data_IF_466506989129
#
_entry.id   IF_466506989129
#
_cell.length_a   1.000
_cell.length_b   1.000
_cell.length_c   1.000
_cell.angle_alpha   90.00
_cell.angle_beta   90.00
_cell.angle_gamma   90.00
#
_symmetry.space_group_name_H-M   'P 1'
#
loop_
_entity.id
_entity.type
_entity.pdbx_description
1 polymer ?
#
# COMPACT_ATOMS: atom_id res chain seq x y z
N UNK A 1 -12.64 2.76 -20.13
CA UNK A 1 -11.86 1.53 -19.92
C UNK A 1 -10.62 2.13 -18.99
N UNK A 2 -10.03 1.62 -17.82
CA UNK A 2 -9.14 2.17 -17.30
C UNK A 2 -8.08 2.31 -17.94
N UNK A 3 -7.07 4.04 -18.10
CA UNK A 3 -6.12 3.20 -18.95
C UNK A 3 -5.14 3.20 -17.89
N UNK A 4 -4.59 2.10 -17.97
CA UNK A 4 -3.82 1.76 -16.95
C UNK A 4 -2.14 0.31 -17.04
N UNK A 5 -1.10 0.36 -17.37
CA UNK A 5 -0.15 -0.19 -17.38
C UNK A 5 -0.27 -1.04 -15.92
N UNK A 6 0.02 -2.41 -16.05
CA UNK A 6 0.57 -3.21 -14.85
C UNK A 6 1.30 -4.11 -14.75
N UNK A 7 2.25 -3.82 -14.17
CA UNK A 7 3.88 -4.41 -13.86
C UNK A 7 3.81 -4.92 -12.99
N UNK A 8 3.89 -6.67 -13.06
CA UNK A 8 4.55 -7.39 -12.53
C UNK A 8 5.78 -7.30 -12.00
N UNK A 9 6.03 -6.41 -10.50
CA UNK A 9 7.29 -6.23 -9.62
C UNK A 9 7.59 -7.77 -9.35
N UNK A 10 7.10 -8.37 -8.88
CA UNK A 10 7.63 -9.74 -9.25
C UNK A 10 6.36 -10.97 -8.86
N UNK A 11 6.02 -11.95 -8.83
CA UNK A 11 5.18 -12.93 -9.19
C UNK A 11 3.66 -12.80 -7.92
N UNK A 12 4.10 -11.77 -6.96
CA UNK A 12 2.76 -11.56 -6.21
C UNK A 12 3.10 -10.47 -5.98
N UNK A 13 3.38 -9.45 -6.21
CA UNK A 13 3.80 -8.15 -6.27
C UNK A 13 3.31 -6.75 -7.38
N UNK A 14 2.33 -6.57 -7.75
CA UNK A 14 1.88 -5.65 -9.12
C UNK A 14 1.33 -4.56 -9.06
N UNK A 15 2.46 -4.01 -9.93
CA UNK A 15 1.90 -2.52 -10.12
C UNK A 15 0.78 -1.68 -10.74
N UNK A 16 0.33 -0.69 -10.76
CA UNK A 16 -0.98 -0.39 -11.78
C UNK A 16 -0.36 0.93 -11.34
N UNK A 17 0.23 1.63 -12.87
CA UNK A 17 0.29 2.75 -13.22
C UNK A 17 -0.63 3.45 -14.20
N UNK A 18 -1.48 4.84 -13.55
CA UNK A 18 -2.10 5.20 -13.87
C UNK A 18 -1.69 6.76 -14.86
N UNK A 19 -2.54 7.12 -15.88
CA UNK A 19 -2.44 7.97 -16.17
C UNK A 19 -2.63 9.52 -15.36
N UNK A 20 -3.66 9.68 -14.54
CA UNK A 20 -3.75 10.39 -13.87
C UNK A 20 -4.31 10.01 -12.14
N UNK A 21 -3.62 11.45 -11.01
CA UNK A 21 -4.50 11.01 -9.79
C UNK A 21 -5.57 10.58 -9.98
N UNK A 22 -7.19 11.08 -10.49
CA UNK A 22 -8.49 11.11 -10.24
C UNK A 22 -8.59 9.75 -10.92
N UNK A 23 -8.22 9.10 -11.78
CA UNK A 23 -8.45 7.77 -12.46
C UNK A 23 -7.81 6.68 -11.05
N UNK A 24 -6.68 7.07 -10.56
CA UNK A 24 -6.02 6.30 -9.93
C UNK A 24 -6.80 6.22 -8.24
N UNK A 25 -6.89 7.30 -8.25
CA UNK A 25 -7.81 7.64 -6.71
C UNK A 25 -9.50 6.75 -6.50
N UNK A 26 -10.03 7.35 -7.70
CA UNK A 26 -11.62 6.69 -8.02
C UNK A 26 -11.54 5.29 -8.19
N UNK A 27 -10.35 4.78 -8.88
CA UNK A 27 -10.58 2.97 -8.97
C UNK A 27 -10.33 2.61 -7.37
N UNK A 28 -9.08 3.07 -6.62
CA UNK A 28 -9.41 2.13 -5.47
C UNK A 28 -9.84 3.06 -4.01
N UNK A 29 -10.95 3.99 -4.06
CA UNK A 29 -11.08 4.36 -2.77
C UNK A 29 -12.31 3.38 -2.13
N UNK A 30 -12.93 2.67 -2.69
CA UNK A 30 -13.33 1.69 -1.84
C UNK A 30 -12.83 0.32 -1.26
N UNK A 31 -11.76 0.19 -1.71
CA UNK A 31 -10.75 -0.67 -1.70
C UNK A 31 -9.89 -0.46 -0.33
N UNK A 32 -9.70 0.89 -0.42
CA UNK A 32 -8.79 1.21 0.28
C UNK A 32 -9.12 1.74 1.70
N UNK A 33 -10.55 1.91 1.84
CA UNK A 33 -11.19 2.70 2.55
C UNK A 33 -11.81 1.26 3.25
N UNK A 34 -12.04 0.06 2.58
CA UNK A 34 -12.53 -0.73 3.24
C UNK A 34 -11.85 -1.43 4.06
N UNK A 35 -10.12 -0.98 3.40
CA UNK A 35 -8.63 -1.60 3.89
C UNK A 35 -8.39 -0.89 5.48
N UNK A 36 -8.35 0.49 5.28
CA UNK A 36 -7.86 1.55 6.32
C UNK A 36 -8.63 2.10 7.06
N UNK A 37 -9.48 2.42 6.61
CA UNK A 37 -10.55 3.93 6.57
C UNK A 37 -10.89 3.55 8.45
N UNK A 38 -10.26 4.75 8.79
CA UNK A 38 -10.77 4.20 10.54
C UNK A 38 -12.53 4.16 10.80
N UNK A 39 -13.11 5.15 9.91
CA UNK A 39 -14.23 5.10 9.90
C UNK A 39 -15.19 3.48 9.20
N UNK A 40 -14.67 3.40 7.86
CA UNK A 40 -15.06 2.12 7.05
C UNK A 40 -13.84 0.94 6.75
N UNK A 41 -12.82 0.67 7.65
CA UNK A 41 -12.29 -0.47 7.87
C UNK A 41 -13.29 -1.77 8.16
N UNK A 42 -12.86 -3.01 7.42
CA UNK A 42 -13.64 -3.81 7.56
C UNK A 42 -15.58 -3.88 7.16
N UNK A 43 -16.00 -2.62 6.78
CA UNK A 43 -17.53 -2.67 5.79
C UNK A 43 -17.69 -2.61 4.97
N UNK A 44 -18.94 -2.96 5.10
CA UNK A 44 -19.25 -2.91 3.62
C UNK A 44 -20.22 -1.19 3.39
N UNK A 45 -20.24 -0.93 1.97
CA UNK A 45 -20.45 0.66 2.12
C UNK A 45 -20.54 1.04 0.69
N UNK A 46 -21.88 1.77 0.37
CA UNK A 46 -21.58 2.30 -1.36
C UNK A 46 -20.70 3.61 -1.22
N UNK A 47 -20.83 3.94 -2.61
CA UNK A 47 -19.72 4.86 -2.72
C UNK A 47 -20.35 6.86 -2.06
N UNK A 48 -21.66 6.77 -2.37
CA UNK A 48 -23.16 7.91 -1.99
C UNK A 48 -22.58 7.75 -0.82
N UNK A 49 -22.50 6.52 0.24
CA UNK A 49 -22.26 6.79 1.64
C UNK A 49 -21.26 7.18 2.10
N UNK A 50 -20.00 6.86 1.48
CA UNK A 50 -18.76 7.14 1.65
C UNK A 50 -18.58 8.71 1.38
N UNK A 51 -19.17 9.48 -0.08
CA UNK A 51 -18.97 10.67 -0.71
C UNK A 51 -19.95 11.66 1.02
N UNK A 52 -20.54 11.03 1.14
CA UNK A 52 -21.89 11.93 2.07
C UNK A 52 -20.73 12.13 3.34
N UNK A 53 -20.41 11.00 3.91
CA UNK A 53 -19.42 11.13 5.25
C UNK A 53 -18.05 11.99 5.20
N UNK A 54 -17.43 11.78 4.04
CA UNK A 54 -16.62 12.60 3.41
C UNK A 54 -16.66 13.74 3.53
N UNK A 55 -17.27 14.23 3.01
CA UNK A 55 -18.32 15.98 2.60
C UNK A 55 -18.12 16.17 4.40
N UNK A 56 -19.51 15.47 5.08
CA UNK A 56 -19.67 15.92 6.09
C UNK A 56 -18.48 16.67 7.19
N UNK A 57 -17.24 15.05 6.90
CA UNK A 57 -16.21 15.26 7.65
C UNK A 57 -15.05 16.48 7.12
N UNK A 58 -14.94 16.89 5.84
CA UNK A 58 -13.62 17.60 5.24
C UNK A 58 -14.88 18.86 4.44
N UNK A 59 -15.90 18.68 4.62
CA UNK A 59 -16.29 20.39 4.04
C UNK A 59 -16.83 20.04 2.40
N UNK A 60 -16.13 19.10 1.66
CA UNK A 60 -16.27 19.11 0.79
C UNK A 60 -15.64 17.94 -0.51
N UNK A 61 -16.13 17.09 -1.31
CA UNK A 61 -15.68 15.94 -2.49
C UNK A 61 -13.75 16.41 -2.92
N UNK A 62 -12.82 15.58 -1.85
CA UNK A 62 -11.68 16.00 -2.35
C UNK A 62 -10.82 14.81 -2.70
N UNK A 63 -11.53 13.54 -2.21
CA UNK A 63 -10.97 12.52 -2.41
C UNK A 63 -9.64 12.41 -3.49
N UNK A 64 -10.22 12.35 -4.87
CA UNK A 64 -9.47 11.93 -6.22
C UNK A 64 -8.37 12.59 -6.50
N UNK A 65 -8.19 13.91 -5.44
CA UNK A 65 -6.61 14.58 -5.14
C UNK A 65 -6.14 14.16 -4.05
N UNK A 66 -6.70 13.64 -3.66
CA UNK A 66 -6.05 14.19 -1.21
C UNK A 66 -4.81 13.10 -1.98
N UNK A 67 -4.42 11.73 -2.21
CA UNK A 67 -3.80 10.77 -2.33
C UNK A 67 -3.26 10.57 -3.61
N UNK A 68 -1.56 10.10 -3.34
CA UNK A 68 -1.10 9.98 -4.84
C UNK A 68 -0.43 8.40 -4.91
N UNK A 69 -1.10 7.93 -3.94
CA UNK A 69 -0.40 6.12 -4.00
C UNK A 69 -1.60 5.05 -2.97
N UNK A 70 -1.92 4.06 -3.57
CA UNK A 70 -2.74 3.07 -3.47
C UNK A 70 -1.62 1.88 -2.91
N UNK A 71 -2.03 1.07 -2.04
CA UNK A 71 -1.70 -0.24 -1.56
C UNK A 71 -2.67 -1.39 -0.95
N UNK A 72 -3.32 -2.30 -1.52
CA UNK A 72 -4.03 -2.77 -0.84
C UNK A 72 -3.35 -4.96 -1.22
N UNK A 73 -3.55 -5.22 -0.10
CA UNK A 73 -3.60 -6.98 -0.28
C UNK A 73 -4.82 -7.61 -1.19
N UNK A 74 -4.10 -8.26 -1.51
CA UNK A 74 -5.20 -9.58 -2.77
C UNK A 74 -6.22 -9.27 -1.55
N UNK A 75 -6.47 -9.98 -0.31
CA UNK A 75 -7.63 -10.37 0.31
C UNK A 75 -8.79 -8.99 1.04
N UNK A 76 -8.26 -8.07 0.08
CA UNK A 76 -9.34 -6.95 0.41
C UNK A 76 -10.40 -7.05 -1.17
N UNK A 77 -10.16 -8.02 -2.04
CA UNK A 77 -10.65 -8.01 -3.83
C UNK A 77 -11.96 -9.18 -3.06
N UNK A 78 -12.27 -10.00 -1.89
CA UNK A 78 -12.28 -10.81 -1.67
C UNK A 78 -14.09 -10.62 -1.33
N UNK A 79 -14.71 -9.54 -0.56
CA UNK A 79 -15.79 -9.04 -0.34
C UNK A 79 -16.19 -8.33 -2.26
N UNK A 80 -15.59 -7.85 -3.11
CA UNK A 80 -15.86 -7.55 -4.36
C UNK A 80 -16.41 -8.37 -4.76
N UNK A 81 -15.71 -9.40 -4.64
CA UNK A 81 -15.55 -10.83 -5.90
C UNK A 81 -17.15 -11.56 -5.29
N UNK A 82 -17.52 -11.40 -3.98
CA UNK A 82 -18.53 -12.11 -3.67
C UNK A 82 -20.07 -11.46 -3.77
N UNK A 83 -19.58 -10.19 -4.34
CA UNK A 83 -20.95 -8.80 -4.50
C UNK A 83 -21.50 -8.34 -3.29
N UNK A 84 -20.50 -8.24 -2.08
CA UNK A 84 -20.73 -7.84 -1.13
C UNK A 84 -20.66 -5.45 -1.63
N UNK A 85 -20.42 -5.40 -2.50
CA UNK A 85 -20.02 -4.29 -2.83
C UNK A 85 -20.61 -3.71 -4.27
N UNK A 86 -22.05 -4.12 -3.86
CA UNK A 86 -23.27 -3.77 -5.23
C UNK A 86 -23.70 -2.50 -5.09
N UNK A 87 -23.34 -1.37 -6.11
CA UNK A 87 -23.29 -1.61 -7.49
C UNK A 87 -21.68 -1.46 -7.65
N UNK A 88 -21.39 -1.80 -8.37
CA UNK A 88 -19.67 -2.21 -8.66
C UNK A 88 -19.35 -0.90 -9.64
N UNK A 89 -18.91 0.15 -9.58
CA UNK A 89 -18.41 1.08 -11.15
C UNK A 89 -17.78 0.21 -11.91
N UNK A 90 -17.65 1.00 -13.20
CA UNK A 90 -17.34 0.29 -13.90
C UNK A 90 -15.15 0.35 -14.14
N UNK A 91 -14.47 1.06 -12.77
CA UNK A 91 -13.50 0.84 -12.79
C UNK A 91 -12.95 -0.27 -11.99
N UNK A 92 -14.02 -0.54 -10.71
CA UNK A 92 -13.84 -1.69 -9.62
C UNK A 92 -14.09 -2.91 -10.62
N UNK A 93 -14.77 -3.23 -11.42
CA UNK A 93 -15.02 -4.23 -12.27
C UNK A 93 -13.50 -4.40 -13.04
N UNK A 94 -12.98 -3.62 -14.02
CA UNK A 94 -11.55 -3.80 -14.02
C UNK A 94 -10.51 -3.80 -13.63
N UNK A 95 -10.30 -3.46 -12.67
CA UNK A 95 -9.47 -3.36 -11.35
C UNK A 95 -9.69 -4.85 -11.26
N UNK A 96 -10.72 -5.36 -10.82
CA UNK A 96 -11.11 -7.01 -9.96
C UNK A 96 -10.97 -7.70 -11.86
N UNK A 97 -10.97 -7.68 -13.03
CA UNK A 97 -10.95 -8.35 -13.86
C UNK A 97 -9.24 -8.30 -14.26
N UNK A 98 -8.38 -7.59 -14.03
CA UNK A 98 -7.23 -7.76 -13.81
C UNK A 98 -6.53 -8.56 -12.85
N UNK A 99 -7.13 -9.07 -12.18
CA UNK A 99 -6.75 -10.16 -11.02
C UNK A 99 -7.36 -11.51 -11.19
N UNK A 100 -8.72 -11.23 -11.13
CA UNK A 100 -9.70 -12.89 -11.43
C UNK A 100 -8.75 -13.98 -11.70
N UNK A 101 -8.05 -14.23 -12.31
CA UNK A 101 -6.99 -15.21 -12.68
C UNK A 101 -5.99 -15.39 -11.91
N UNK A 102 -5.47 -14.58 -10.76
CA UNK A 102 -4.18 -14.58 -9.56
C UNK A 102 -4.44 -15.59 -8.58
N UNK A 103 -3.59 -16.49 -8.66
CA UNK A 103 -4.22 -17.52 -7.43
C UNK A 103 -3.01 -16.82 -6.08
N UNK A 104 -3.40 -17.12 -4.92
CA UNK A 104 -2.34 -16.83 -3.58
C UNK A 104 -2.96 -15.59 -3.73
N UNK A 105 -2.35 -15.51 -2.10
CA UNK A 105 -1.60 -14.20 -1.75
C UNK A 105 -0.79 -13.37 -2.19
N UNK A 106 -1.38 -11.61 -2.86
CA UNK A 106 -0.39 -10.92 -3.58
C UNK A 106 -1.37 -9.73 -3.32
N UNK A 107 -0.15 -8.80 -3.81
CA UNK A 107 -0.22 -7.33 -2.99
C UNK A 107 -0.34 -6.55 -4.67
N UNK A 108 -1.04 -5.33 -4.52
CA UNK A 108 -1.72 -4.33 -5.57
C UNK A 108 -1.09 -3.00 -5.30
N UNK A 109 -0.25 -2.67 -5.72
CA UNK A 109 0.40 -1.01 -5.33
C UNK A 109 -0.15 -0.16 -6.61
N UNK A 110 -0.36 0.96 -6.48
CA UNK A 110 -1.16 2.04 -7.32
C UNK A 110 -0.84 3.27 -7.77
N UNK A 111 -0.32 3.48 -8.85
CA UNK A 111 0.36 4.97 -8.54
C UNK A 111 0.01 5.64 -10.14
N UNK A 112 0.43 7.07 -9.99
CA UNK A 112 0.12 8.02 -11.01
C UNK A 112 1.09 8.42 -11.44
N UNK A 113 1.43 8.33 -12.90
CA UNK A 113 2.58 9.18 -13.82
C UNK A 113 3.39 10.44 -13.29
N UNK A 114 2.25 11.23 -13.28
CA UNK A 114 2.24 12.54 -12.64
C UNK A 114 3.59 12.81 -11.32
N UNK A 115 3.44 11.43 -10.49
CA UNK A 115 4.25 12.18 -8.78
C UNK A 115 5.60 12.06 -9.26
N UNK A 116 6.14 13.30 -9.07
CA UNK A 116 7.23 13.68 -8.51
C UNK A 116 8.63 13.09 -7.91
N UNK A 117 8.34 11.43 -7.21
CA UNK A 117 8.98 11.04 -6.64
C UNK A 117 8.69 9.45 -6.82
N UNK A 118 8.14 9.10 -7.92
CA UNK A 118 7.95 7.46 -7.87
C UNK A 118 8.59 6.45 -7.62
N UNK A 119 10.42 6.28 -7.62
CA UNK A 119 11.26 5.49 -6.99
C UNK A 119 11.24 5.66 -5.30
N UNK A 120 11.10 6.24 -4.62
CA UNK A 120 10.84 6.56 -2.96
C UNK A 120 10.22 5.80 -3.01
N UNK A 121 8.80 6.21 -3.26
CA UNK A 121 7.67 5.67 -3.19
C UNK A 121 7.33 4.36 -3.57
N UNK A 122 7.61 3.91 -4.55
CA UNK A 122 7.75 2.52 -5.08
C UNK A 122 8.26 1.48 -3.86
N UNK A 123 9.37 2.15 -3.57
CA UNK A 123 10.74 1.12 -2.45
C UNK A 123 9.85 0.99 -1.42
N UNK A 124 9.05 2.00 -0.61
CA UNK A 124 8.45 2.23 0.61
C UNK A 124 7.18 0.84 -0.25
N UNK A 125 6.18 1.04 -0.86
CA UNK A 125 5.18 0.33 -1.14
C UNK A 125 6.00 -1.25 -1.23
N UNK A 126 6.95 -1.55 -2.57
CA UNK A 126 7.74 -2.80 -2.52
C UNK A 126 8.03 -3.28 -1.08
N UNK A 127 8.75 -2.58 -0.26
CA UNK A 127 8.80 -3.11 1.38
C UNK A 127 7.43 -3.83 2.40
N UNK A 128 6.47 -3.31 1.78
CA UNK A 128 4.68 -3.70 2.28
C UNK A 128 4.71 -5.05 1.39
N UNK A 129 4.73 -4.59 0.15
CA UNK A 129 4.19 -6.03 -0.61
C UNK A 129 5.24 -7.26 -0.38
N UNK A 130 6.36 -6.94 0.00
CA UNK A 130 7.36 -8.28 0.47
C UNK A 130 6.70 -8.84 1.81
N UNK A 131 6.75 -7.97 2.49
CA UNK A 131 6.36 -7.98 4.00
C UNK A 131 4.71 -9.16 4.50
N UNK A 132 3.86 -8.49 3.08
CA UNK A 132 2.64 -9.15 3.02
C UNK A 132 2.52 -10.19 2.14
N UNK A 133 4.02 -10.64 1.19
CA UNK A 133 3.80 -12.04 0.70
C UNK A 133 5.07 -12.80 0.38
N UNK A 134 5.71 -12.62 1.37
CA UNK A 134 7.22 -13.40 1.79
C UNK A 134 7.15 -13.40 3.20
N UNK A 135 6.33 -15.06 3.40
CA UNK A 135 7.13 -14.97 5.28
C UNK A 135 8.13 -14.97 5.42
N UNK A 136 9.45 -15.56 4.91
CA UNK A 136 11.14 -15.55 4.86
C UNK A 136 11.18 -14.28 5.35
N UNK A 137 10.89 -13.37 4.53
CA UNK A 137 10.95 -11.84 4.18
C UNK A 137 10.79 -10.82 5.36
N UNK A 138 9.47 -11.04 5.65
CA UNK A 138 8.66 -11.04 7.68
C UNK A 138 9.26 -11.33 8.10
N UNK A 139 9.53 -12.09 8.38
CA UNK A 139 10.60 -13.15 9.14
C UNK A 139 12.04 -12.19 9.84
N UNK A 140 12.17 -12.39 8.81
CA UNK A 140 14.05 -11.59 8.86
C UNK A 140 13.73 -9.86 9.41
N UNK A 141 12.90 -9.68 8.45
CA UNK A 141 12.92 -8.22 8.82
C UNK A 141 12.22 -7.97 10.56
N UNK A 142 11.37 -8.83 10.59
CA UNK A 142 10.94 -8.61 12.12
C UNK A 142 11.85 -9.00 13.03
N UNK A 143 12.73 -9.92 12.77
CA UNK A 143 14.27 -10.26 13.68
C UNK A 143 14.99 -8.87 13.32
N UNK A 144 15.19 -8.43 12.81
CA UNK A 144 16.36 -6.91 12.87
C UNK A 144 15.61 -5.97 13.54
N UNK A 145 14.45 -5.67 13.19
CA UNK A 145 13.72 -4.49 13.96
C UNK A 145 13.74 -5.22 15.62
N UNK A 146 13.77 -6.32 16.40
CA UNK A 146 13.41 -6.63 17.48
C UNK A 146 15.09 -6.53 18.32
N UNK A 147 15.78 -6.48 17.49
CA UNK A 147 16.63 -6.12 17.75
C UNK A 147 17.38 -5.34 18.56
N UNK A 148 16.78 -3.93 18.30
CA UNK A 148 17.32 -2.30 18.68
C UNK A 148 15.63 -1.32 19.19
N UNK A 149 16.06 -0.61 19.99
CA UNK A 149 14.79 0.09 20.61
C UNK A 149 14.40 1.37 19.39
N UNK A 150 12.90 0.54 19.25
CA UNK A 150 11.90 1.43 17.94
C UNK A 150 11.88 2.14 18.68
N UNK A 151 10.98 2.12 19.88
CA UNK A 151 10.05 2.95 21.17
C UNK A 151 9.60 4.46 19.69
N UNK A 152 10.42 5.24 20.38
CA UNK A 152 10.34 6.41 19.98
C UNK A 152 10.18 6.50 18.22
N UNK A 153 10.37 5.68 17.12
CA UNK A 153 10.40 5.65 15.95
C UNK A 153 8.32 4.82 15.71
N UNK A 154 8.13 4.05 16.80
CA UNK A 154 6.79 3.65 16.51
C UNK A 154 6.32 4.68 17.45
N UNK A 155 6.04 5.53 18.41
CA UNK A 155 5.31 6.16 18.97
C UNK A 155 5.33 7.61 17.80
N UNK A 156 6.05 8.01 17.15
CA UNK A 156 6.21 8.99 16.06
C UNK A 156 4.64 8.62 14.95
N UNK A 157 5.33 7.44 14.38
CA UNK A 157 4.49 6.74 13.29
C UNK A 157 3.35 6.20 14.08
N UNK A 158 2.63 5.77 15.11
CA UNK A 158 1.55 6.16 16.08
C UNK A 158 0.72 7.82 16.14
N UNK A 159 1.49 8.50 16.16
CA UNK A 159 0.82 9.53 16.72
C UNK A 159 0.42 10.40 14.90
N UNK A 160 1.34 10.51 13.97
CA UNK A 160 1.26 10.65 12.20
C UNK A 160 0.27 10.01 11.60
N UNK A 161 -0.23 8.73 11.84
CA UNK A 161 -0.77 8.43 10.96
C UNK A 161 -2.32 7.38 11.48
N UNK A 162 -2.47 7.34 12.94
CA UNK A 162 -3.16 6.73 13.89
C UNK A 162 -3.41 5.35 13.74
N UNK A 163 -2.11 4.49 13.03
CA UNK A 163 -1.84 3.17 13.03
C UNK A 163 -2.22 2.14 14.26
N UNK A 164 -3.06 1.10 13.82
CA UNK A 164 -3.22 0.12 14.83
C UNK A 164 -1.70 -0.57 15.21
N UNK A 165 -1.46 -0.85 16.27
CA UNK A 165 -0.32 -1.43 16.94
C UNK A 165 0.39 -2.60 16.01
N UNK A 166 -0.67 -3.15 15.12
CA UNK A 166 -0.18 -4.10 14.73
C UNK A 166 0.39 -4.18 13.17
N UNK A 167 0.01 -3.04 12.93
CA UNK A 167 1.21 -2.20 11.48
C UNK A 167 2.47 -1.65 12.20
N UNK A 168 2.46 -1.26 13.24
CA UNK A 168 3.57 -0.23 13.08
C UNK A 168 5.07 -1.13 12.83
N UNK A 169 4.98 -2.73 12.93
CA UNK A 169 6.40 -3.29 12.49
C UNK A 169 6.42 -3.13 10.97
N UNK A 170 5.59 -3.53 10.37
CA UNK A 170 5.43 -2.96 8.84
C UNK A 170 5.77 -1.74 8.40
N UNK A 171 5.07 -0.25 9.12
CA UNK A 171 5.99 0.48 9.09
C UNK A 171 7.40 0.64 9.45
N UNK A 172 8.06 0.25 10.62
CA UNK A 172 8.97 0.59 11.02
C UNK A 172 9.77 -0.39 10.00
N UNK A 173 9.79 -1.23 9.08
CA UNK A 173 10.51 -1.58 8.54
C UNK A 173 10.63 -1.55 7.03
N UNK A 174 9.72 -0.55 6.40
CA UNK A 174 9.52 0.14 5.04
C UNK A 174 10.14 1.70 5.26
N UNK A 175 10.28 2.40 6.36
CA UNK A 175 10.39 3.61 6.48
C UNK A 175 12.25 2.73 7.06
N UNK A 176 12.55 1.94 7.58
CA UNK A 176 13.92 1.60 7.93
C UNK A 176 14.80 0.83 6.83
N UNK A 177 14.02 0.32 5.53
CA UNK A 177 14.89 0.02 4.30
C UNK A 177 14.69 1.51 3.71
N UNK A 178 14.61 2.61 3.76
CA UNK A 178 14.73 3.91 2.67
C UNK A 178 16.00 4.45 2.75
N UNK A 179 16.26 5.21 2.31
CA UNK A 179 16.90 6.31 2.05
C UNK A 179 17.10 7.64 2.68
N UNK A 180 15.72 7.88 2.37
CA UNK A 180 15.08 9.48 2.85
C UNK A 180 13.46 8.98 3.35
N UNK A 181 13.26 9.54 4.57
CA UNK A 181 12.04 9.15 5.35
C UNK A 181 11.96 10.77 5.65
N UNK A 182 10.41 10.94 6.16
CA UNK A 182 9.94 11.87 6.32
C UNK A 182 9.78 11.98 8.05
N UNK A 183 10.15 10.84 8.35
CA UNK A 183 10.50 10.81 10.19
C UNK A 183 11.25 11.67 10.41
N UNK A 184 11.31 12.18 12.08
CA UNK A 184 11.86 12.95 12.78
C UNK A 184 12.91 12.31 13.46
N UNK A 185 12.09 11.13 14.20
CA UNK A 185 13.34 10.22 15.20
C UNK A 185 14.18 9.64 14.02
N UNK A 186 15.61 9.29 14.35
CA UNK A 186 16.49 8.46 13.87
C UNK A 186 16.39 7.30 14.28
N UNK A 187 16.35 6.34 13.03
CA UNK A 187 16.81 5.15 12.93
C UNK A 187 18.10 4.69 13.09
N UNK A 188 18.42 3.39 14.02
CA UNK A 188 19.65 2.92 14.25
C UNK A 188 20.36 2.87 12.89
N UNK A 189 21.99 2.77 12.81
CA UNK A 189 22.28 3.12 11.50
C UNK A 189 22.57 1.42 11.20
N UNK A 190 22.90 0.84 12.19
CA UNK A 190 23.35 -1.20 11.69
C UNK A 190 22.09 -1.63 11.59
N UNK A 191 20.25 -0.77 12.12
CA UNK A 191 19.48 -1.78 12.03
C UNK A 191 19.06 -1.20 10.38
N UNK A 192 19.07 -0.08 9.80
CA UNK A 192 19.16 0.41 8.62
C UNK A 192 19.65 -0.53 7.49
N UNK A 193 21.26 -0.49 7.89
CA UNK A 193 22.16 -1.07 6.76
C UNK A 193 21.18 -2.86 6.89
N UNK A 194 20.87 -3.38 7.86
CA UNK A 194 20.81 -4.99 7.91
C UNK A 194 19.28 -4.72 7.18
N UNK A 195 18.35 -3.88 7.43
CA UNK A 195 16.94 -3.98 6.38
C UNK A 195 17.09 -3.55 4.95
N UNK A 196 18.33 -2.67 4.64
CA UNK A 196 18.24 -2.43 3.14
C UNK A 196 18.98 -3.16 2.71
N UNK A 197 20.06 -4.31 3.59
CA UNK A 197 20.72 -5.42 2.77
C UNK A 197 19.25 -6.66 2.98
N UNK A 198 18.64 -6.79 3.60
CA UNK A 198 17.27 -7.39 3.44
C UNK A 198 16.25 -7.40 2.81
N UNK A 199 16.08 -6.24 2.43
CA UNK A 199 15.12 -5.97 1.50
C UNK A 199 16.03 -6.01 -0.16
N UNK A 200 17.26 -5.69 -0.63
CA UNK A 200 17.77 -5.75 -1.94
C UNK A 200 18.10 -7.44 -2.37
N UNK A 201 18.39 -8.25 -1.17
CA UNK A 201 18.41 -9.69 -1.51
C UNK A 201 17.02 -10.54 -1.33
N UNK A 202 15.97 -9.65 -1.33
CA UNK A 202 14.63 -10.11 -1.45
C UNK A 202 14.17 -9.51 -2.87
N UNK A 203 15.05 -8.64 -3.07
CA UNK A 203 14.37 -8.00 -4.90
C UNK A 203 15.16 -8.98 -5.84
N UNK A 204 16.23 -9.36 -5.11
CA UNK A 204 17.28 -10.49 -5.67
C UNK A 204 16.87 -11.71 -6.41
N UNK A 205 16.74 -12.19 -5.33
CA UNK A 205 16.19 -13.49 -5.06
C UNK A 205 14.88 -13.58 -5.35
N UNK A 206 13.75 -12.49 -5.93
CA UNK A 206 12.69 -12.72 -6.53
C UNK A 206 12.23 -12.12 -7.79
N UNK A 207 13.67 -11.96 -8.35
CA UNK A 207 14.14 -10.96 -9.82
C UNK A 207 13.27 -9.77 -10.05
N UNK A 208 13.27 -9.18 -9.56
CA UNK A 208 11.92 -8.43 -8.93
C UNK A 208 12.27 -6.94 -9.74
N UNK A 209 11.49 -6.63 -11.00
CA UNK A 209 11.62 -5.69 -11.80
C UNK A 209 10.71 -4.00 -11.31
N UNK A 210 12.00 -3.47 -10.73
CA UNK A 210 11.35 -2.12 -10.40
C UNK A 210 11.57 -0.70 -11.13
N UNK A 211 10.19 -0.58 -12.05
CA UNK A 211 10.44 -0.02 -12.99
C UNK A 211 10.69 1.59 -12.97
N UNK A 212 11.77 1.91 -13.99
CA UNK A 212 12.18 4.05 -14.05
C UNK A 212 10.69 4.53 -14.56
N UNK A 213 9.99 4.72 -13.63
CA UNK A 213 8.83 5.90 -14.16
C UNK A 213 8.67 6.78 -14.07
#
# INVERSE_FOLDING_TARGET
MINTQKISITSKIFLLVFDTQVELSSTFLRFQEHYESPKFRNKIFSLEEFKEWYIKDQGKFSYYTDWNGFNIPSKILKPFYEGKFNPLSEKEKQLLSLFKNIKGNFYIIGVHRKHKSIPDLLNHEIAHGLFYTDKEYKNKASGIIKKYDTTKIQNELSSKGGYHKSVLLDEVHAYGSEIRHGLKSRFPKEMRLELKANYKAYLEKNKAIVPKI
#
